data_IF_661505306125
#
_entry.id   IF_661505306125
#
_cell.length_a   1.000
_cell.length_b   1.000
_cell.length_c   1.000
_cell.angle_alpha   90.00
_cell.angle_beta   90.00
_cell.angle_gamma   90.00
#
_symmetry.space_group_name_H-M   'P 1'
#
loop_
_entity.id
_entity.type
_entity.pdbx_description
1 polymer ?
#
# COMPACT_ATOMS: atom_id res chain seq x y z
N UNK A 1 3.56 18.11 -6.67
CA UNK A 1 3.07 17.66 -5.07
C UNK A 1 2.38 16.28 -5.39
N UNK A 2 3.07 15.70 -4.34
CA UNK A 2 2.82 13.88 -4.62
C UNK A 2 1.25 13.99 -4.51
N UNK A 3 0.28 13.17 -6.04
CA UNK A 3 -0.84 13.02 -5.73
C UNK A 3 -1.47 11.97 -4.46
N UNK A 4 -1.31 12.34 -3.51
CA UNK A 4 -2.31 10.93 -2.74
C UNK A 4 -3.34 10.82 -2.76
N UNK A 5 -4.29 11.15 -3.84
CA UNK A 5 -5.47 10.70 -4.36
C UNK A 5 -5.10 9.28 -4.31
N UNK A 6 -3.86 8.80 -5.03
CA UNK A 6 -4.08 7.21 -5.68
C UNK A 6 -3.56 6.28 -5.24
N UNK A 7 -2.56 6.69 -3.75
CA UNK A 7 -2.05 5.20 -2.94
C UNK A 7 -2.82 4.13 -2.44
N UNK A 8 -4.54 4.48 -2.65
CA UNK A 8 -5.17 3.34 -1.74
C UNK A 8 -5.72 2.67 -2.96
N UNK A 9 -5.87 3.28 -4.21
CA UNK A 9 -5.76 2.29 -5.25
C UNK A 9 -4.61 1.52 -5.76
N UNK A 10 -3.22 2.10 -5.50
CA UNK A 10 -2.06 1.36 -5.91
C UNK A 10 -1.55 -0.04 -4.77
N UNK A 11 -1.83 0.32 -3.89
CA UNK A 11 -2.30 -0.77 -2.36
C UNK A 11 -2.96 -2.13 -3.03
N UNK A 12 -3.68 -1.42 -3.38
CA UNK A 12 -5.20 -2.24 -3.98
C UNK A 12 -4.83 -2.91 -5.07
N UNK A 13 -4.62 -2.06 -6.05
CA UNK A 13 -3.80 -3.29 -7.37
C UNK A 13 -2.87 -3.70 -7.38
N UNK A 14 -1.61 -3.46 -6.15
CA UNK A 14 -0.24 -4.39 -5.69
C UNK A 14 -1.17 -5.75 -5.56
N UNK A 15 -1.97 -5.62 -4.50
CA UNK A 15 -2.64 -6.34 -3.62
C UNK A 15 -2.97 -7.85 -4.83
N UNK A 16 -4.08 -7.07 -5.99
CA UNK A 16 -4.53 -8.15 -6.44
C UNK A 16 -3.42 -8.46 -7.57
N UNK A 17 -2.86 -7.61 -8.01
CA UNK A 17 -1.87 -8.48 -9.16
C UNK A 17 -0.73 -9.38 -8.32
N UNK A 18 -0.91 -9.30 -7.18
CA UNK A 18 0.37 -10.67 -6.65
C UNK A 18 -0.59 -11.78 -5.78
N UNK A 19 -1.96 -11.60 -6.01
CA UNK A 19 -2.90 -12.36 -5.75
C UNK A 19 -2.68 -12.53 -3.79
N UNK A 20 -2.70 -11.79 -3.45
CA UNK A 20 -2.49 -11.41 -1.85
C UNK A 20 -4.07 -10.77 -1.32
N UNK A 21 -4.06 -11.22 0.13
CA UNK A 21 -5.21 -10.96 0.90
C UNK A 21 -4.55 -9.40 1.99
N UNK A 22 -6.05 -8.43 2.00
CA UNK A 22 -5.39 -7.72 3.18
C UNK A 22 -4.69 -7.57 4.11
N UNK A 23 -4.79 -9.07 4.77
CA UNK A 23 -4.39 -9.23 5.84
C UNK A 23 -2.67 -9.35 5.55
N UNK A 24 -2.36 -10.52 4.25
CA UNK A 24 -0.85 -10.21 3.84
C UNK A 24 -0.34 -9.49 3.65
N UNK A 25 -0.83 -8.31 2.65
CA UNK A 25 -0.47 -7.34 2.76
C UNK A 25 -0.29 -6.39 4.12
N UNK A 26 -0.88 -5.96 5.18
CA UNK A 26 -0.62 -5.57 6.11
C UNK A 26 0.47 -6.60 6.85
N UNK A 27 0.85 -7.40 7.00
CA UNK A 27 1.91 -8.16 7.49
C UNK A 27 3.13 -8.32 7.31
N UNK A 28 3.52 -7.96 5.44
CA UNK A 28 4.53 -7.19 4.82
C UNK A 28 4.54 -6.47 4.97
N UNK A 29 3.95 -5.60 5.48
CA UNK A 29 3.75 -3.66 5.61
C UNK A 29 4.11 -3.89 7.27
N UNK A 30 3.82 -4.57 7.73
CA UNK A 30 4.14 -4.99 9.88
C UNK A 30 3.31 -3.92 9.94
N UNK A 31 1.99 -3.70 9.35
CA UNK A 31 0.70 -3.49 10.23
C UNK A 31 -0.56 -4.01 10.61
N UNK A 32 -1.29 -3.80 11.59
CA UNK A 32 -2.49 -4.20 11.14
C UNK A 32 -3.01 -4.22 10.20
N UNK A 33 -3.97 -5.31 10.23
CA UNK A 33 -5.37 -5.70 8.74
C UNK A 33 -5.99 -4.58 8.80
N UNK A 34 -6.93 -3.95 9.84
CA UNK A 34 -7.94 -3.13 9.75
C UNK A 34 -7.39 -1.68 9.20
N UNK A 35 -5.86 -1.13 9.93
CA UNK A 35 -5.20 -0.39 9.37
C UNK A 35 -5.24 -0.28 8.10
N UNK A 36 -4.30 -1.42 7.19
CA UNK A 36 -4.60 -1.40 5.47
C UNK A 36 -5.83 -1.47 5.23
N UNK A 37 -7.12 -2.18 5.97
CA UNK A 37 -8.48 -2.30 5.14
C UNK A 37 -8.59 -0.17 5.34
N UNK A 38 -8.87 0.55 6.00
CA UNK A 38 -9.36 1.48 6.44
C UNK A 38 -8.54 2.44 5.34
N UNK A 39 -6.82 2.38 5.29
CA UNK A 39 -6.66 2.91 3.50
C UNK A 39 -6.90 2.28 2.76
N UNK A 40 -7.22 1.29 1.93
CA UNK A 40 -7.21 0.72 0.90
C UNK A 40 -9.27 1.27 0.52
N UNK A 41 -9.71 1.42 1.76
CA UNK A 41 -11.20 2.59 2.11
C UNK A 41 -11.10 3.57 2.09
N UNK A 42 -9.91 4.87 1.91
CA UNK A 42 -9.69 5.87 1.95
C UNK A 42 -10.05 6.59 3.29
N UNK A 43 -10.35 5.66 4.23
CA UNK A 43 -10.94 6.19 5.48
C UNK A 43 -9.62 6.89 6.28
N UNK A 44 -8.46 6.13 6.65
CA UNK A 44 -7.88 7.08 6.83
C UNK A 44 -6.21 6.78 5.78
N UNK A 45 -4.86 7.50 6.23
CA UNK A 45 -3.72 7.85 5.36
C UNK A 45 -2.47 7.10 6.08
N UNK A 46 -1.85 6.26 5.44
CA UNK A 46 -0.71 6.21 6.08
C UNK A 46 0.27 7.09 6.71
N UNK A 47 0.97 6.91 7.80
CA UNK A 47 1.42 7.98 8.25
C UNK A 47 2.99 7.79 7.14
N UNK A 48 3.71 9.14 7.24
CA UNK A 48 4.63 9.40 6.31
C UNK A 48 5.79 8.53 6.31
N UNK A 49 5.99 8.01 7.39
CA UNK A 49 7.20 7.13 7.70
C UNK A 49 6.71 5.63 6.80
N UNK A 50 5.81 5.14 7.18
CA UNK A 50 5.11 3.98 7.03
C UNK A 50 5.22 3.68 4.89
N UNK A 51 4.27 4.89 4.64
CA UNK A 51 4.54 5.50 3.02
C UNK A 51 5.83 5.20 2.95
N UNK A 52 6.66 5.88 2.97
CA UNK A 52 8.00 6.26 2.89
C UNK A 52 9.15 5.10 2.91
N UNK A 53 8.53 3.75 3.49
CA UNK A 53 9.25 2.50 3.70
C UNK A 53 8.72 1.46 2.76
N UNK A 54 7.44 1.78 2.26
CA UNK A 54 6.80 0.86 1.31
C UNK A 54 6.77 1.20 0.24
N UNK A 55 6.51 2.36 -0.04
CA UNK A 55 6.54 2.86 -1.62
C UNK A 55 6.96 2.14 -2.66
N UNK A 56 8.10 1.41 -2.62
CA UNK A 56 8.93 0.80 -3.77
C UNK A 56 7.88 -0.21 -4.10
N UNK A 57 6.92 -1.22 -3.21
CA UNK A 57 6.31 -1.95 -3.71
C UNK A 57 4.66 -1.61 -4.60
N UNK A 58 5.12 -0.37 -4.87
CA UNK A 58 4.17 0.20 -5.19
C UNK A 58 4.22 1.20 -6.85
N UNK A 59 5.62 0.87 -7.22
CA UNK A 59 6.40 1.73 -8.08
C UNK A 59 6.68 1.08 -9.31
N UNK A 60 5.88 1.08 -9.81
CA UNK A 60 6.18 0.00 -11.48
C UNK A 60 7.29 1.05 -12.31
N UNK A 61 8.13 1.79 -11.60
CA UNK A 61 8.92 2.28 -12.29
C UNK A 61 10.77 1.35 -12.23
N UNK A 62 10.32 1.00 -10.38
CA UNK A 62 11.24 0.17 -10.44
C UNK A 62 11.31 -1.06 -10.98
N UNK A 63 12.28 -1.24 -11.82
CA UNK A 63 12.40 -2.72 -13.00
C UNK A 63 13.82 -3.11 -11.63
N UNK A 64 13.30 -4.00 -10.87
CA UNK A 64 14.25 -4.85 -10.12
C UNK A 64 14.96 -5.39 -11.55
N UNK A 65 16.21 -4.94 -12.36
CA UNK A 65 17.11 -5.38 -12.95
C UNK A 65 17.74 -6.87 -11.99
#
# INVERSE_FOLDING_TARGET
MYDFGDWASKMKAYRKKNHITQQELAQLMGVKHFTLRSWEQKQAKPPYNVWRLHKHLFDDSIKLT
#
